data_IF_231951553880
#
_entry.id   IF_231951553880
#
_cell.length_a   1.000
_cell.length_b   1.000
_cell.length_c   1.000
_cell.angle_alpha   90.00
_cell.angle_beta   90.00
_cell.angle_gamma   90.00
#
_symmetry.space_group_name_H-M   'P 1'
#
loop_
_entity.id
_entity.type
_entity.pdbx_description
1 polymer ?
#
# COMPACT_ATOMS: atom_id res chain seq x y z
N UNK A 1 -30.74 1.66 2.73
CA UNK A 1 -29.79 1.48 0.91
C UNK A 1 -28.46 1.84 0.60
N UNK A 2 -27.36 1.64 1.36
CA UNK A 2 -25.69 1.27 1.22
C UNK A 2 -25.86 1.26 -0.27
N UNK A 3 -25.57 2.75 -1.24
CA UNK A 3 -24.81 2.40 -2.21
C UNK A 3 -23.82 1.97 -2.25
N UNK A 4 -22.81 1.44 -2.29
CA UNK A 4 -21.30 1.20 -2.01
C UNK A 4 -21.26 2.18 -3.43
N UNK A 5 -19.87 2.98 -3.27
CA UNK A 5 -19.30 3.65 -4.14
C UNK A 5 -18.74 2.54 -5.32
N UNK A 6 -19.11 2.73 -6.55
CA UNK A 6 -18.67 1.58 -7.72
C UNK A 6 -17.12 2.36 -7.39
N UNK A 7 -16.65 1.44 -7.44
CA UNK A 7 -14.90 1.92 -7.60
C UNK A 7 -14.77 1.90 -8.91
N UNK A 8 -14.58 2.73 -9.92
CA UNK A 8 -15.10 2.53 -11.68
C UNK A 8 -13.29 3.86 -11.71
N UNK A 9 -12.48 4.21 -10.79
CA UNK A 9 -11.53 3.99 -10.83
C UNK A 9 -10.63 3.01 -10.88
N UNK A 10 -10.40 2.98 -13.22
CA UNK A 10 -9.29 2.47 -13.40
C UNK A 10 -7.57 3.21 -12.57
N UNK A 11 -7.10 2.88 -11.16
CA UNK A 11 -6.58 3.40 -10.27
C UNK A 11 -5.46 3.08 -11.49
N UNK A 12 -4.75 4.61 -12.02
CA UNK A 12 -4.03 4.81 -13.07
C UNK A 12 -2.75 4.07 -12.54
N UNK A 13 -2.43 3.14 -12.84
CA UNK A 13 -1.09 2.11 -12.59
C UNK A 13 0.29 3.21 -12.10
N UNK A 14 0.16 4.46 -11.52
CA UNK A 14 0.66 5.01 -10.83
C UNK A 14 1.18 4.32 -9.34
N UNK A 15 2.25 3.25 -9.49
CA UNK A 15 2.16 2.16 -7.92
C UNK A 15 2.58 2.92 -6.56
N UNK A 16 1.97 2.16 -5.53
CA UNK A 16 2.16 2.60 -4.20
C UNK A 16 4.11 2.89 -3.75
N UNK A 17 4.40 4.40 -4.14
CA UNK A 17 5.29 4.71 -3.41
C UNK A 17 5.55 4.93 -2.36
N UNK A 18 6.49 4.91 -1.71
CA UNK A 18 6.87 5.70 -0.34
C UNK A 18 5.94 7.17 0.13
N UNK A 19 6.36 8.02 -0.94
CA UNK A 19 5.88 9.60 -1.05
C UNK A 19 4.03 9.21 -0.93
N UNK A 20 3.69 8.54 -1.92
CA UNK A 20 2.41 8.25 -2.28
C UNK A 20 1.56 7.63 -0.75
N UNK A 21 2.65 6.51 -0.20
CA UNK A 21 1.85 6.35 0.92
C UNK A 21 2.07 6.52 2.41
N UNK A 22 2.76 7.37 2.52
CA UNK A 22 2.99 8.38 3.29
C UNK A 22 1.55 9.56 3.43
N UNK A 23 1.58 9.92 2.35
CA UNK A 23 0.45 11.13 2.00
C UNK A 23 -0.82 10.34 1.98
N UNK A 24 -1.03 9.33 1.89
CA UNK A 24 -2.00 8.26 2.25
C UNK A 24 -2.79 8.18 4.14
N UNK A 25 -1.36 7.70 4.34
CA UNK A 25 -1.59 7.38 5.53
C UNK A 25 -1.94 9.19 6.81
N UNK A 26 -1.33 9.76 6.00
CA UNK A 26 -1.41 11.13 7.14
C UNK A 26 -2.90 12.15 6.74
N UNK A 27 -3.59 11.35 6.04
CA UNK A 27 -4.86 12.04 5.99
C UNK A 27 -5.96 11.39 6.73
N UNK A 28 -5.33 10.26 7.58
CA UNK A 28 -5.97 9.62 8.77
C UNK A 28 -5.55 9.74 9.71
N UNK A 29 -4.19 10.36 10.11
CA UNK A 29 -3.10 10.73 11.20
C UNK A 29 -2.45 9.92 11.63
N UNK A 30 -2.24 8.80 10.26
CA UNK A 30 -1.40 7.37 10.63
C UNK A 30 -0.06 7.82 10.17
N UNK A 31 0.91 7.33 10.35
CA UNK A 31 2.08 6.81 10.03
C UNK A 31 2.80 6.01 9.84
N UNK A 32 3.89 5.77 8.53
CA UNK A 32 3.92 5.02 7.84
C UNK A 32 4.96 4.07 9.21
N UNK A 33 5.14 2.55 9.88
CA UNK A 33 6.09 1.82 10.48
C UNK A 33 7.11 1.97 9.38
N UNK A 34 8.65 2.22 9.92
CA UNK A 34 10.33 2.09 9.79
C UNK A 34 10.04 0.70 9.14
N UNK A 35 9.73 0.13 9.17
CA UNK A 35 9.60 -1.18 8.67
C UNK A 35 8.57 -0.97 7.19
N UNK A 36 7.87 -0.64 7.62
CA UNK A 36 7.48 -0.56 5.73
C UNK A 36 7.70 0.48 4.98
N UNK A 37 8.26 1.49 5.45
CA UNK A 37 9.14 2.71 4.82
C UNK A 37 10.29 1.75 4.39
N UNK A 38 10.76 1.18 4.99
CA UNK A 38 11.89 0.47 4.03
C UNK A 38 11.56 -0.16 3.18
N UNK A 39 10.42 -1.75 3.29
CA UNK A 39 10.21 -2.23 2.19
C UNK A 39 9.50 -1.40 1.13
N UNK A 40 8.84 -0.27 1.13
CA UNK A 40 8.54 0.41 0.20
C UNK A 40 9.80 0.99 -0.57
N UNK A 41 11.23 1.70 0.34
CA UNK A 41 11.92 1.75 -0.51
C UNK A 41 13.25 1.15 -1.14
N UNK A 42 12.96 0.00 -0.83
CA UNK A 42 13.49 -1.82 -1.12
C UNK A 42 12.94 -2.04 -2.87
N UNK A 43 11.97 -2.21 -2.42
CA UNK A 43 11.05 -2.30 -3.79
C UNK A 43 10.42 -1.17 -4.79
N UNK A 44 10.41 -0.02 -4.35
CA UNK A 44 10.92 0.67 -5.70
C UNK A 44 10.90 0.84 -7.56
N UNK A 45 12.48 -0.22 -7.38
CA UNK A 45 12.32 -0.44 -8.74
C UNK A 45 11.20 -1.65 -9.40
N UNK A 46 10.60 -2.40 -8.39
CA UNK A 46 9.98 -3.39 -8.42
C UNK A 46 8.78 -3.39 -9.09
N UNK A 47 8.17 -4.51 -10.12
CA UNK A 47 6.27 -3.78 -10.52
C UNK A 47 5.91 -3.63 -9.24
N UNK A 48 4.68 -3.33 -9.76
CA UNK A 48 3.42 -2.90 -8.63
C UNK A 48 3.34 -4.58 -7.99
N UNK A 49 3.03 -5.58 -8.73
CA UNK A 49 2.59 -6.88 -8.24
C UNK A 49 3.20 -7.27 -7.14
N UNK A 50 4.52 -7.24 -7.32
CA UNK A 50 5.72 -7.96 -6.73
C UNK A 50 5.69 -7.18 -5.29
N UNK A 51 5.68 -5.57 -5.53
CA UNK A 51 5.38 -4.56 -4.22
C UNK A 51 4.49 -5.20 -3.08
N UNK A 52 3.16 -5.59 -4.39
CA UNK A 52 2.07 -5.53 -3.08
C UNK A 52 2.24 -6.87 -2.96
N UNK A 53 2.83 -8.34 -3.40
CA UNK A 53 3.33 -9.58 -2.72
C UNK A 53 4.23 -9.28 -1.46
N UNK A 54 4.78 -8.47 -1.39
CA UNK A 54 5.73 -8.57 -0.58
C UNK A 54 5.26 -7.90 0.77
N UNK A 55 4.61 -6.71 0.34
CA UNK A 55 3.68 -5.81 1.87
C UNK A 55 2.42 -7.02 2.32
N UNK A 56 1.97 -8.26 1.28
CA UNK A 56 0.93 -9.04 2.19
C UNK A 56 1.45 -9.87 2.65
N UNK A 57 2.89 -10.29 2.10
CA UNK A 57 3.86 -11.44 3.06
C UNK A 57 3.99 -11.03 4.29
N UNK A 58 4.90 -9.59 4.27
CA UNK A 58 4.78 -9.08 5.95
C UNK A 58 3.65 -8.90 6.75
N UNK A 59 2.34 -9.10 6.57
CA UNK A 59 0.90 -9.31 7.34
C UNK A 59 0.51 -10.45 7.32
N UNK A 60 0.82 -11.78 6.44
CA UNK A 60 0.77 -12.99 5.81
C UNK A 60 1.06 -13.68 7.50
N UNK A 61 1.77 -13.72 8.59
CA UNK A 61 1.78 -14.54 9.47
C UNK A 61 0.80 -13.62 10.72
N UNK A 62 0.00 -14.53 11.23
CA UNK A 62 0.11 -15.95 11.91
C UNK A 62 -1.30 -16.76 11.44
N UNK A 63 -1.47 -17.67 10.87
CA UNK A 63 -3.18 -18.48 11.27
C UNK A 63 -3.17 -18.69 13.22
N UNK A 64 -4.72 -18.43 13.19
CA UNK A 64 -5.32 -17.60 14.76
C UNK A 64 -5.12 -19.42 15.08
#
# INVERSE_FOLDING_TARGET
>A
MSKMPELTGSAKTGGLTQASAEKISAVEGLVLSPRMRKLLAETKDQPPEERRQAIRAQFAGKPA
#
